data_IF_861819876154
#
_entry.id   IF_861819876154
#
_cell.length_a   1.000
_cell.length_b   1.000
_cell.length_c   1.000
_cell.angle_alpha   90.00
_cell.angle_beta   90.00
_cell.angle_gamma   90.00
#
_symmetry.space_group_name_H-M   'P 1'
#
loop_
_entity.id
_entity.type
_entity.pdbx_description
1 polymer ?
#
# COMPACT_ATOMS: atom_id res chain seq x y z
N UNK A 1 -57.21 -24.14 52.53
CA UNK A 1 -56.54 -23.60 51.76
C UNK A 1 -55.07 -23.02 51.26
N UNK A 2 -55.15 -24.10 49.86
CA UNK A 2 -54.09 -25.05 49.88
C UNK A 2 -52.51 -23.78 49.34
N UNK A 3 -51.64 -24.32 49.93
CA UNK A 3 -49.62 -24.48 50.22
C UNK A 3 -49.27 -24.74 48.87
N UNK A 4 -50.21 -25.59 47.67
CA UNK A 4 -49.65 -25.37 46.62
C UNK A 4 -49.42 -24.45 45.48
N UNK A 5 -50.64 -23.62 45.86
CA UNK A 5 -50.94 -22.79 44.51
C UNK A 5 -49.63 -21.32 44.20
N UNK A 6 -49.13 -21.00 45.58
CA UNK A 6 -47.82 -20.46 46.10
C UNK A 6 -46.89 -20.68 45.44
N UNK A 7 -46.22 -21.58 44.86
CA UNK A 7 -44.76 -22.26 45.06
C UNK A 7 -44.49 -21.78 43.19
N UNK A 8 -45.88 -22.06 42.18
CA UNK A 8 -45.90 -22.15 40.94
C UNK A 8 -45.99 -20.76 40.11
N UNK A 9 -45.75 -20.10 40.70
CA UNK A 9 -46.06 -18.15 40.84
C UNK A 9 -44.35 -17.69 40.92
N UNK A 10 -43.93 -18.23 41.69
CA UNK A 10 -42.22 -17.70 42.36
C UNK A 10 -41.07 -18.45 41.13
N UNK A 11 -41.51 -19.27 40.73
CA UNK A 11 -40.64 -20.08 39.29
C UNK A 11 -40.20 -19.17 38.18
N UNK A 12 -41.78 -18.74 37.78
CA UNK A 12 -41.88 -18.08 36.50
C UNK A 12 -40.89 -16.66 36.19
N UNK A 13 -40.87 -15.61 37.84
CA UNK A 13 -40.08 -14.53 37.61
C UNK A 13 -38.78 -14.33 37.26
N UNK A 14 -37.56 -16.14 38.33
CA UNK A 14 -36.81 -15.82 38.25
C UNK A 14 -35.88 -16.44 36.40
N UNK A 15 -36.47 -16.70 35.58
CA UNK A 15 -36.32 -16.66 34.43
C UNK A 15 -36.26 -15.71 33.36
N UNK A 16 -37.26 -13.72 33.38
CA UNK A 16 -36.99 -13.22 32.29
C UNK A 16 -35.76 -12.54 32.50
N UNK A 17 -35.10 -12.40 33.13
CA UNK A 17 -33.59 -11.23 33.26
C UNK A 17 -32.45 -12.31 32.26
N UNK A 18 -32.60 -13.35 31.92
CA UNK A 18 -31.86 -14.40 31.56
C UNK A 18 -32.32 -14.29 29.35
N UNK A 19 -33.34 -14.34 29.48
CA UNK A 19 -33.84 -14.14 28.26
C UNK A 19 -33.99 -12.88 27.48
N UNK A 20 -33.65 -11.39 28.40
CA UNK A 20 -33.97 -9.98 27.79
C UNK A 20 -31.98 -9.38 27.44
N UNK A 21 -31.43 -10.77 28.22
CA UNK A 21 -29.93 -10.33 27.42
C UNK A 21 -29.46 -10.52 26.00
N UNK A 22 -30.21 -11.56 25.29
CA UNK A 22 -29.86 -12.30 24.10
C UNK A 22 -30.47 -11.66 22.93
N UNK A 23 -31.25 -10.30 23.12
CA UNK A 23 -31.52 -9.52 22.08
C UNK A 23 -30.87 -8.27 21.90
N UNK A 24 -29.47 -7.93 22.12
CA UNK A 24 -29.16 -7.10 21.42
C UNK A 24 -28.87 -7.25 19.74
N UNK A 25 -29.23 -6.44 18.51
CA UNK A 25 -28.44 -6.87 17.57
C UNK A 25 -27.83 -6.60 17.55
N UNK A 26 -26.57 -7.86 16.98
CA UNK A 26 -25.23 -7.71 17.01
C UNK A 26 -25.32 -6.78 16.15
N UNK A 27 -24.50 -5.14 16.21
CA UNK A 27 -24.17 -4.44 14.84
C UNK A 27 -22.81 -4.99 14.66
N UNK A 28 -23.07 -5.41 12.86
CA UNK A 28 -21.90 -5.91 12.28
C UNK A 28 -21.01 -4.66 12.26
N UNK A 29 -19.34 -4.95 12.62
CA UNK A 29 -18.48 -3.95 12.62
C UNK A 29 -18.65 -3.50 11.23
N UNK A 30 -17.88 -1.97 11.16
CA UNK A 30 -17.82 -1.33 9.93
C UNK A 30 -16.28 -1.03 9.32
N UNK A 31 -16.19 -1.73 8.26
CA UNK A 31 -14.48 -1.23 8.06
C UNK A 31 -15.00 -0.14 7.02
N UNK A 32 -14.09 1.23 7.09
CA UNK A 32 -14.20 1.94 5.99
C UNK A 32 -12.51 1.60 5.53
N UNK A 33 -12.90 1.19 3.94
CA UNK A 33 -12.19 0.83 3.18
C UNK A 33 -11.70 2.18 2.13
N UNK A 34 -10.81 3.39 2.40
CA UNK A 34 -10.13 4.40 1.34
C UNK A 34 -9.17 3.84 0.22
N UNK A 35 -9.35 3.72 -0.95
CA UNK A 35 -8.22 3.32 -1.69
C UNK A 35 -7.97 4.26 -2.91
N UNK A 36 -6.37 5.09 -2.65
CA UNK A 36 -5.98 6.01 -3.57
C UNK A 36 -6.35 5.87 -5.08
N UNK A 37 -6.40 4.72 -5.69
CA UNK A 37 -6.57 4.56 -6.98
C UNK A 37 -7.94 3.81 -7.66
N UNK A 38 -7.99 2.94 -8.34
CA UNK A 38 -9.45 2.90 -8.74
C UNK A 38 -9.74 1.09 -8.19
N UNK A 39 -11.04 0.78 -7.71
CA UNK A 39 -11.23 -0.75 -7.85
C UNK A 39 -10.25 -2.12 -8.65
N UNK A 40 -10.17 -1.79 -9.46
CA UNK A 40 -9.69 -3.04 -10.49
C UNK A 40 -8.48 -2.55 -10.75
N UNK A 41 -7.85 -1.91 -10.45
CA UNK A 41 -6.42 -1.60 -10.02
C UNK A 41 -5.74 -2.32 -8.91
N UNK A 42 -6.37 -2.19 -8.25
CA UNK A 42 -6.06 -3.06 -6.61
C UNK A 42 -6.98 -3.82 -6.35
N UNK A 43 -7.64 -4.85 -7.34
CA UNK A 43 -8.04 -5.77 -7.04
C UNK A 43 -7.68 -6.96 -6.78
N UNK A 44 -6.35 -7.20 -6.45
CA UNK A 44 -5.77 -8.21 -6.34
C UNK A 44 -5.33 -8.34 -4.96
N UNK A 45 -5.08 -7.00 -4.64
CA UNK A 45 -4.74 -6.62 -2.67
C UNK A 45 -5.89 -6.80 -2.25
N UNK A 46 -6.93 -6.56 -2.81
CA UNK A 46 -7.78 -6.21 -1.76
C UNK A 46 -8.52 -7.46 -1.63
N UNK A 47 -8.49 -8.55 -2.85
CA UNK A 47 -8.70 -9.73 -2.99
C UNK A 47 -8.08 -10.46 -1.29
N UNK A 48 -6.73 -10.30 -1.53
CA UNK A 48 -5.92 -11.00 -0.44
C UNK A 48 -6.45 -10.45 0.61
N UNK A 49 -6.89 -9.01 0.97
CA UNK A 49 -7.43 -8.71 2.51
C UNK A 49 -8.96 -9.39 3.23
N UNK A 50 -9.58 -9.43 1.74
CA UNK A 50 -10.77 -9.74 2.58
C UNK A 50 -11.03 -11.39 2.43
N UNK A 51 -10.08 -12.23 1.42
CA UNK A 51 -9.95 -13.56 1.46
C UNK A 51 -9.29 -13.71 3.33
N UNK A 52 -8.51 -13.05 3.65
CA UNK A 52 -8.02 -13.06 5.08
C UNK A 52 -8.52 -12.78 6.18
N UNK A 53 -9.76 -11.42 6.13
CA UNK A 53 -10.48 -11.21 7.11
C UNK A 53 -11.47 -12.90 7.24
N UNK A 54 -12.05 -13.96 5.61
CA UNK A 54 -12.80 -14.67 6.00
C UNK A 54 -12.22 -15.93 6.65
N UNK A 55 -10.34 -16.18 6.81
CA UNK A 55 -10.10 -16.77 6.94
C UNK A 55 -9.81 -16.91 8.75
N UNK A 56 -10.61 -14.93 9.16
CA UNK A 56 -10.19 -15.09 10.51
C UNK A 56 -11.93 -15.21 10.90
N UNK A 57 -13.10 -15.25 10.23
CA UNK A 57 -13.83 -15.70 10.69
C UNK A 57 -15.09 -14.06 10.32
N UNK A 58 -14.41 -13.07 9.70
CA UNK A 58 -15.01 -12.31 9.19
C UNK A 58 -15.42 -12.15 7.57
N UNK A 59 -16.81 -12.05 7.41
CA UNK A 59 -17.35 -12.06 6.50
C UNK A 59 -18.60 -10.42 6.06
N UNK A 60 -17.90 -9.93 4.67
CA UNK A 60 -18.83 -8.90 4.34
C UNK A 60 -20.25 -9.18 4.34
N UNK A 61 -21.07 -8.67 4.55
CA UNK A 61 -22.64 -8.77 4.72
C UNK A 61 -23.18 -9.50 5.43
N UNK A 62 -21.91 -10.43 6.52
CA UNK A 62 -22.78 -10.94 7.55
C UNK A 62 -22.64 -10.69 8.72
N UNK A 63 -21.29 -10.81 9.32
CA UNK A 63 -20.90 -10.13 10.44
C UNK A 63 -19.75 -9.22 10.65
N UNK A 64 -19.54 -8.83 9.26
CA UNK A 64 -18.53 -7.34 8.83
C UNK A 64 -19.82 -6.53 7.79
N UNK A 65 -19.58 -5.36 7.63
CA UNK A 65 -19.46 -4.53 6.50
C UNK A 65 -18.26 -3.60 6.36
N UNK A 66 -18.01 -3.80 5.07
CA UNK A 66 -16.79 -2.96 4.23
C UNK A 66 -17.49 -2.27 3.20
N UNK A 67 -17.32 -0.46 3.40
CA UNK A 67 -17.61 0.59 3.16
C UNK A 67 -17.05 1.20 1.86
N UNK A 68 -16.31 0.63 0.80
CA UNK A 68 -14.98 1.11 0.12
C UNK A 68 -15.52 1.91 -0.48
N UNK A 69 -14.19 3.30 -0.69
CA UNK A 69 -14.33 4.78 -1.28
C UNK A 69 -13.05 4.52 -2.22
N UNK A 70 -13.16 5.07 -3.26
CA UNK A 70 -12.30 5.31 -3.92
C UNK A 70 -12.06 6.42 -4.93
N UNK A 71 -10.60 6.82 -4.40
CA UNK A 71 -10.15 7.78 -4.49
C UNK A 71 -9.60 8.50 -6.47
N UNK A 72 -9.45 7.01 -6.87
CA UNK A 72 -9.56 7.24 -8.71
C UNK A 72 -7.96 8.51 -8.76
N UNK A 73 -6.92 8.37 -8.14
CA UNK A 73 -6.28 9.18 -8.07
C UNK A 73 -6.07 10.46 -7.89
N UNK A 74 -7.03 10.82 -7.07
CA UNK A 74 -7.75 12.45 -6.63
C UNK A 74 -7.12 13.08 -5.63
N UNK A 75 -6.37 13.45 -5.17
CA UNK A 75 -5.76 13.68 -3.92
C UNK A 75 -6.71 14.34 -3.02
N UNK A 76 -7.35 15.17 -3.73
CA UNK A 76 -8.25 16.22 -2.94
C UNK A 76 -9.44 15.21 -2.87
N UNK A 77 -10.15 14.26 -3.14
CA UNK A 77 -11.02 13.49 -2.60
C UNK A 77 -10.51 12.42 -0.89
N UNK A 78 -9.47 12.79 -0.32
CA UNK A 78 -9.17 11.54 0.42
C UNK A 78 -9.00 12.46 1.39
N UNK A 79 -9.51 13.62 2.05
CA UNK A 79 -10.11 14.81 3.39
C UNK A 79 -11.43 14.14 3.10
N UNK A 80 -12.24 14.26 1.96
CA UNK A 80 -13.33 14.26 2.07
C UNK A 80 -14.00 12.52 2.33
N UNK A 81 -13.58 11.87 1.74
CA UNK A 81 -13.61 10.29 2.15
C UNK A 81 -13.53 10.10 3.20
N UNK A 82 -12.40 10.29 4.15
CA UNK A 82 -11.93 10.37 5.48
C UNK A 82 -13.06 10.82 6.43
N UNK A 83 -13.73 12.25 5.95
CA UNK A 83 -15.15 12.55 6.63
C UNK A 83 -16.35 12.11 6.40
N UNK A 84 -15.95 11.51 5.41
CA UNK A 84 -17.87 10.34 5.13
C UNK A 84 -17.51 9.41 5.98
N UNK A 85 -16.22 8.78 6.56
CA UNK A 85 -15.97 7.60 7.62
C UNK A 85 -16.27 8.11 8.86
N UNK A 86 -15.42 9.32 8.71
CA UNK A 86 -16.28 10.14 10.35
C UNK A 86 -17.75 10.04 10.97
N UNK A 87 -18.27 10.73 9.72
CA UNK A 87 -19.63 10.83 9.80
C UNK A 87 -20.67 9.58 9.74
N UNK A 88 -19.96 8.89 9.17
CA UNK A 88 -21.01 7.20 8.88
C UNK A 88 -20.61 6.28 10.74
N UNK A 89 -19.29 6.72 11.09
CA UNK A 89 -18.55 6.29 12.48
C UNK A 89 -18.48 4.85 11.93
N UNK A 90 -17.71 4.36 11.34
CA UNK A 90 -16.78 3.43 10.76
C UNK A 90 -15.95 2.70 11.98
N UNK A 91 -16.14 1.60 12.24
CA UNK A 91 -15.33 1.22 13.78
C UNK A 91 -13.41 1.06 13.67
N UNK A 92 -13.37 1.12 12.06
CA UNK A 92 -11.85 0.58 11.74
C UNK A 92 -11.80 1.68 10.29
N UNK A 93 -10.64 2.24 9.38
CA UNK A 93 -10.26 2.89 8.74
C UNK A 93 -9.13 1.94 8.23
N UNK A 94 -9.08 1.33 6.98
CA UNK A 94 -8.19 0.70 6.23
C UNK A 94 -7.87 1.69 5.24
N UNK A 95 -6.68 1.78 5.37
CA UNK A 95 -5.86 3.52 4.06
C UNK A 95 -4.84 2.86 3.72
N UNK A 96 -4.06 3.42 2.59
CA UNK A 96 -2.89 3.29 1.88
C UNK A 96 -2.36 4.68 1.49
N UNK A 97 -0.51 5.15 1.78
CA UNK A 97 0.20 6.10 0.80
C UNK A 97 -0.28 7.13 1.27
N UNK A 98 -0.80 8.16 0.37
CA UNK A 98 -0.86 9.66 0.57
C UNK A 98 -2.08 9.95 1.47
N UNK A 99 -3.24 8.76 1.01
CA UNK A 99 -4.53 8.62 2.00
C UNK A 99 -4.08 9.33 3.30
N UNK A 100 -3.18 8.22 3.79
CA UNK A 100 -3.08 8.45 5.01
C UNK A 100 -2.77 9.39 5.80
N UNK A 101 -2.62 10.39 5.06
CA UNK A 101 -2.15 11.83 6.06
C UNK A 101 -3.94 12.25 6.43
N UNK A 102 -4.42 12.16 4.68
CA UNK A 102 -5.89 13.09 5.10
C UNK A 102 -6.50 12.25 6.21
N UNK A 103 -6.36 10.93 6.40
CA UNK A 103 -7.21 9.96 7.27
C UNK A 103 -6.49 10.09 8.97
N UNK A 104 -5.87 10.48 8.58
CA UNK A 104 -5.01 11.17 10.08
C UNK A 104 -5.19 12.10 10.79
N UNK A 105 -5.54 12.72 10.05
CA UNK A 105 -5.99 14.60 9.78
C UNK A 105 -7.51 14.71 10.23
N UNK A 106 -8.19 13.84 9.47
CA UNK A 106 -9.67 13.47 9.90
C UNK A 106 -10.14 12.82 11.24
N UNK A 107 -9.37 11.92 11.55
CA UNK A 107 -9.71 11.63 13.04
C UNK A 107 -8.50 10.94 14.19
N UNK A 108 -8.87 11.26 15.68
CA UNK A 108 -7.97 10.92 16.54
C UNK A 108 -8.44 9.67 17.27
N UNK A 109 -9.58 9.24 16.88
CA UNK A 109 -10.28 8.27 17.61
C UNK A 109 -10.10 6.97 16.86
N UNK A 110 -11.06 7.25 15.53
CA UNK A 110 -11.32 5.79 14.92
C UNK A 110 -10.03 4.68 14.77
N UNK A 111 -9.46 3.93 15.01
CA UNK A 111 -8.25 3.38 14.38
C UNK A 111 -8.08 3.53 12.99
N UNK A 112 -6.67 3.17 12.70
CA UNK A 112 -6.47 3.41 11.56
C UNK A 112 -5.54 2.45 10.72
N UNK A 113 -5.57 1.28 10.07
CA UNK A 113 -4.68 0.95 9.55
C UNK A 113 -4.34 0.50 8.53
N UNK A 114 -2.96 1.23 8.36
CA UNK A 114 -2.33 1.54 6.32
C UNK A 114 -1.65 0.13 6.32
N UNK A 115 -2.52 -0.14 4.95
CA UNK A 115 -1.90 -1.78 4.71
C UNK A 115 -0.51 -1.54 4.07
N UNK A 116 -0.17 0.04 3.66
CA UNK A 116 1.04 0.12 2.87
C UNK A 116 1.24 2.02 2.98
N UNK A 117 2.70 1.71 3.76
CA UNK A 117 3.56 3.58 3.50
C UNK A 117 4.72 3.15 3.37
N UNK A 118 5.77 3.44 2.85
CA UNK A 118 7.06 3.52 1.82
C UNK A 118 7.68 3.82 3.00
N UNK A 119 7.56 4.92 4.13
CA UNK A 119 8.45 5.40 5.11
C UNK A 119 7.16 5.77 6.15
N UNK A 120 6.84 5.25 7.05
CA UNK A 120 5.77 5.93 8.08
C UNK A 120 6.56 6.70 9.35
N UNK A 121 7.99 6.06 9.52
CA UNK A 121 8.63 7.38 10.35
C UNK A 121 9.27 8.42 9.94
N UNK A 122 10.02 7.80 8.88
CA UNK A 122 10.71 9.27 8.11
C UNK A 122 9.43 10.06 7.56
N UNK A 123 8.17 9.81 7.30
CA UNK A 123 7.21 10.35 6.93
C UNK A 123 6.58 11.37 8.12
N UNK A 124 6.81 10.77 9.56
CA UNK A 124 6.33 11.53 10.82
C UNK A 124 4.67 11.48 10.42
N UNK A 125 4.32 9.68 10.13
CA UNK A 125 3.49 9.57 10.08
C UNK A 125 3.05 8.65 11.43
N UNK A 126 3.90 8.01 12.15
CA UNK A 126 4.01 7.34 13.39
C UNK A 126 5.35 7.52 13.74
N UNK A 127 5.26 7.87 15.38
CA UNK A 127 6.87 7.77 16.58
C UNK A 127 8.04 6.72 16.29
N UNK A 128 7.63 5.94 16.16
CA UNK A 128 8.29 4.57 15.77
C UNK A 128 7.50 3.63 15.32
N UNK A 129 8.28 2.53 14.69
CA UNK A 129 7.74 1.25 14.31
C UNK A 129 7.33 0.29 15.41
N UNK A 130 8.13 0.66 16.34
CA UNK A 130 7.65 -0.59 17.79
C UNK A 130 6.49 0.03 18.47
N UNK A 131 6.55 1.83 18.46
CA UNK A 131 5.44 2.43 19.01
C UNK A 131 5.01 3.21 18.74
N UNK A 132 4.03 2.82 17.31
CA UNK A 132 3.15 4.18 16.36
C UNK A 132 2.53 5.12 17.01
N UNK A 133 2.02 4.75 17.95
CA UNK A 133 1.19 5.87 18.87
C UNK A 133 -0.03 6.44 18.26
N UNK A 134 -0.74 6.96 19.11
CA UNK A 134 -2.33 7.31 18.97
C UNK A 134 -3.34 6.20 18.23
N UNK A 135 -3.74 6.34 17.61
CA UNK A 135 -4.76 5.80 16.76
C UNK A 135 -4.43 4.92 15.70
N UNK A 136 -3.32 4.68 14.98
CA UNK A 136 -2.47 4.45 13.61
C UNK A 136 -1.28 3.26 14.17
N UNK A 137 -1.35 2.30 13.03
CA UNK A 137 -0.98 1.24 12.74
C UNK A 137 -0.72 0.60 11.38
N UNK A 138 0.13 -0.31 10.91
CA UNK A 138 -0.37 -0.76 9.82
C UNK A 138 1.49 -1.49 9.34
N UNK A 139 1.63 -1.64 8.15
CA UNK A 139 2.54 -2.13 7.35
C UNK A 139 3.43 -1.30 6.65
N UNK A 140 5.05 -1.41 6.74
CA UNK A 140 6.00 -0.24 6.28
C UNK A 140 6.04 -0.93 4.86
N UNK A 141 6.67 -0.68 3.50
CA UNK A 141 7.18 -0.89 2.22
C UNK A 141 8.94 -0.98 2.52
N UNK A 142 9.41 -0.64 3.53
CA UNK A 142 10.75 0.08 3.42
C UNK A 142 10.99 0.56 2.23
N UNK A 143 10.52 1.27 1.54
CA UNK A 143 11.08 1.81 0.46
C UNK A 143 12.09 2.80 0.18
N UNK A 144 12.49 3.18 1.18
CA UNK A 144 13.88 4.09 1.37
C UNK A 144 14.73 3.13 1.62
N UNK A 145 14.88 2.10 2.60
CA UNK A 145 15.63 1.15 2.64
C UNK A 145 16.34 0.06 1.51
N UNK A 146 15.73 -0.15 0.57
CA UNK A 146 15.60 -1.00 -0.60
C UNK A 146 16.13 -0.07 -1.77
N UNK A 147 16.00 0.85 -1.64
CA UNK A 147 16.32 2.10 -2.99
C UNK A 147 17.80 1.68 -3.34
N UNK A 148 18.74 1.40 -2.46
CA UNK A 148 20.39 0.86 -2.95
C UNK A 148 20.52 -0.22 -3.74
N UNK A 149 19.54 -1.42 -3.27
CA UNK A 149 19.30 -2.56 -4.03
C UNK A 149 18.34 -2.73 -5.36
N UNK A 150 17.72 -1.81 -5.68
CA UNK A 150 16.98 -1.71 -6.71
C UNK A 150 17.74 -1.25 -7.67
N UNK A 151 18.78 0.06 -7.35
CA UNK A 151 19.93 0.36 -8.20
C UNK A 151 21.30 -0.40 -8.17
N UNK A 152 21.64 -1.30 -7.96
CA UNK A 152 22.43 -2.30 -7.76
C UNK A 152 21.67 -3.57 -8.80
N UNK A 153 20.66 -4.08 -8.36
CA UNK A 153 19.62 -4.66 -9.45
C UNK A 153 19.67 -4.26 -11.57
N UNK A 154 19.62 -2.68 -11.16
CA UNK A 154 19.65 -2.37 -12.25
C UNK A 154 21.21 -1.91 -13.30
N UNK A 155 22.11 -1.95 -12.18
CA UNK A 155 23.39 -2.10 -12.69
C UNK A 155 23.36 -3.63 -12.99
N UNK A 156 23.22 -4.99 -12.39
CA UNK A 156 23.30 -6.33 -13.00
C UNK A 156 23.01 -6.20 -14.45
N UNK A 157 21.73 -5.75 -14.57
CA UNK A 157 20.86 -5.85 -15.54
C UNK A 157 21.50 -4.91 -16.92
N UNK A 158 22.21 -3.92 -16.45
CA UNK A 158 23.33 -2.86 -17.32
C UNK A 158 24.73 -2.68 -16.96
N UNK A 159 25.35 -3.35 -17.17
CA UNK A 159 26.79 -3.78 -16.39
C UNK A 159 27.56 -2.20 -17.01
N UNK A 160 27.21 -1.84 -18.20
CA UNK A 160 27.71 -0.14 -18.94
C UNK A 160 26.94 0.78 -18.17
N UNK A 161 26.12 0.65 -16.82
CA UNK A 161 24.76 2.09 -16.81
C UNK A 161 25.92 2.95 -15.97
N UNK A 162 25.69 4.05 -16.22
CA UNK A 162 26.99 6.07 -16.22
C UNK A 162 25.53 6.41 -15.69
N UNK A 163 24.46 6.80 -16.65
CA UNK A 163 23.73 7.76 -16.01
C UNK A 163 21.69 7.57 -16.14
N UNK A 164 21.63 7.64 -15.14
CA UNK A 164 20.25 7.07 -14.96
C UNK A 164 19.10 8.41 -14.63
N UNK A 165 17.99 8.48 -14.85
CA UNK A 165 16.43 9.23 -14.83
C UNK A 165 16.14 8.84 -13.45
N UNK A 166 15.90 9.46 -12.60
CA UNK A 166 14.70 9.23 -11.45
C UNK A 166 13.67 9.89 -11.28
N UNK A 167 12.64 9.49 -11.20
CA UNK A 167 11.71 9.98 -11.69
C UNK A 167 10.15 9.84 -10.42
N UNK A 168 10.57 11.09 -9.94
CA UNK A 168 9.75 11.08 -8.29
C UNK A 168 8.91 12.43 -8.08
N UNK A 169 7.39 11.87 -7.72
CA UNK A 169 6.53 13.37 -7.17
C UNK A 169 7.30 13.65 -5.86
N UNK A 170 8.04 15.21 -6.19
CA UNK A 170 8.37 15.83 -5.12
C UNK A 170 7.65 16.37 -4.40
N UNK A 171 5.72 16.45 -4.46
CA UNK A 171 4.83 17.19 -3.83
C UNK A 171 4.72 15.71 -2.43
N UNK A 172 4.82 14.41 -2.70
CA UNK A 172 4.76 13.65 -1.95
C UNK A 172 6.18 13.36 -0.68
N UNK A 173 6.29 13.70 0.76
CA UNK A 173 7.15 12.91 1.49
C UNK A 173 8.11 12.27 1.28
N UNK A 174 7.21 11.16 1.09
CA UNK A 174 8.39 9.68 1.32
C UNK A 174 9.15 9.49 -0.40
N UNK A 175 8.54 10.15 -1.18
CA UNK A 175 9.81 9.93 -2.49
C UNK A 175 10.63 11.07 -2.17
N UNK A 176 10.23 11.78 -1.52
CA UNK A 176 11.74 12.83 -1.07
C UNK A 176 12.83 11.94 -0.63
N UNK A 177 12.13 11.03 0.59
CA UNK A 177 13.35 10.84 1.17
C UNK A 177 13.77 9.52 0.17
N UNK A 178 13.52 8.93 -0.59
CA UNK A 178 13.55 8.04 -1.54
C UNK A 178 14.87 8.30 -2.02
N UNK A 179 14.41 9.82 -2.91
CA UNK A 179 15.25 10.60 -3.56
C UNK A 179 16.71 10.46 -2.94
N UNK A 180 16.73 10.88 -1.62
CA UNK A 180 17.51 11.32 -1.01
C UNK A 180 18.71 9.88 -0.71
N UNK A 181 18.05 8.43 -0.83
CA UNK A 181 18.52 7.41 -0.62
C UNK A 181 19.24 7.06 -2.16
N UNK A 182 18.68 7.34 -3.00
CA UNK A 182 19.16 6.66 -4.19
C UNK A 182 20.43 7.40 -4.69
N UNK A 183 20.28 8.90 -4.69
CA UNK A 183 21.24 9.61 -4.72
C UNK A 183 22.66 9.14 -4.08
N UNK A 184 22.30 9.36 -2.57
CA UNK A 184 23.18 8.64 -1.52
C UNK A 184 24.13 7.49 -2.46
N UNK A 185 23.02 6.23 -2.93
CA UNK A 185 23.29 5.33 -3.50
C UNK A 185 24.22 5.42 -5.09
N UNK A 186 23.61 6.29 -5.59
CA UNK A 186 24.27 6.79 -7.09
C UNK A 186 25.73 6.74 -6.97
N UNK A 187 25.88 8.06 -5.87
CA UNK A 187 26.87 8.40 -5.52
C UNK A 187 28.30 7.27 -5.47
N UNK A 188 27.74 6.02 -4.11
CA UNK A 188 28.68 5.15 -4.00
C UNK A 188 28.90 4.22 -5.35
N UNK A 189 28.25 4.38 -6.17
CA UNK A 189 28.16 3.48 -7.41
C UNK A 189 28.81 3.85 -8.42
N UNK A 190 29.40 5.51 -8.27
CA UNK A 190 29.30 6.54 -9.13
C UNK A 190 29.06 6.27 -10.76
N UNK A 191 27.47 6.53 -10.32
CA UNK A 191 26.39 6.86 -11.46
C UNK A 191 25.95 8.39 -11.47
N UNK A 192 26.10 8.90 -12.41
CA UNK A 192 25.17 10.17 -12.85
C UNK A 192 23.77 10.03 -13.23
N UNK A 193 23.15 11.21 -12.14
CA UNK A 193 21.27 10.51 -11.92
C UNK A 193 21.36 12.19 -12.28
N UNK A 194 19.55 12.41 -12.85
CA UNK A 194 19.23 13.28 -13.04
C UNK A 194 17.84 12.94 -12.62
N UNK A 195 16.93 14.14 -11.84
CA UNK A 195 16.42 14.17 -11.44
C UNK A 195 14.88 14.51 -11.90
N UNK A 196 13.75 13.67 -12.61
CA UNK A 196 12.76 13.77 -13.25
C UNK A 196 11.40 14.05 -12.00
N UNK A 197 11.37 15.87 -11.81
CA UNK A 197 10.16 15.61 -11.38
C UNK A 197 8.89 16.02 -11.66
N UNK A 198 8.05 15.46 -10.62
CA UNK A 198 6.35 15.72 -11.20
C UNK A 198 5.51 15.81 -9.51
N UNK A 199 4.87 16.71 -10.38
CA UNK A 199 3.68 16.76 -9.06
C UNK A 199 2.23 15.86 -9.41
N UNK A 200 1.71 16.05 -11.02
CA UNK A 200 0.08 15.76 -11.36
C UNK A 200 0.70 15.16 -12.79
N UNK A 201 -0.46 14.52 -13.40
CA UNK A 201 -0.04 13.31 -14.15
C UNK A 201 0.15 14.39 -15.40
N UNK A 202 0.02 15.14 -16.03
CA UNK A 202 0.02 16.64 -16.62
C UNK A 202 1.84 16.84 -17.36
N UNK A 203 2.53 16.26 -16.06
CA UNK A 203 3.84 16.45 -15.96
C UNK A 203 4.90 15.72 -16.54
N UNK A 204 4.15 14.49 -16.48
CA UNK A 204 4.64 13.33 -16.90
C UNK A 204 5.28 13.68 -18.67
N UNK A 205 4.64 13.83 -19.45
CA UNK A 205 4.95 13.71 -20.99
C UNK A 205 6.53 15.06 -21.16
N UNK A 206 6.17 16.31 -20.66
CA UNK A 206 6.97 17.23 -20.56
C UNK A 206 8.43 16.51 -19.68
N UNK A 207 8.01 15.90 -18.56
CA UNK A 207 8.97 15.85 -18.15
C UNK A 207 10.38 14.51 -19.03
N UNK A 208 9.53 13.86 -19.88
CA UNK A 208 10.41 12.86 -20.82
C UNK A 208 10.95 13.44 -21.99
N UNK A 209 10.11 14.81 -22.32
CA UNK A 209 10.66 15.92 -23.37
C UNK A 209 12.13 16.50 -22.77
N UNK A 210 12.24 16.67 -21.36
CA UNK A 210 13.19 16.96 -20.66
C UNK A 210 14.36 16.42 -20.57
N UNK A 211 14.13 15.10 -20.72
CA UNK A 211 15.69 14.04 -20.51
C UNK A 211 16.77 14.57 -21.11
N UNK A 212 17.64 14.32 -20.73
CA UNK A 212 19.17 14.60 -20.66
C UNK A 212 19.39 13.35 -21.99
N UNK A 213 20.20 14.46 -22.91
CA UNK A 213 21.02 12.55 -24.19
C UNK A 213 21.67 11.88 -23.03
N UNK A 214 21.80 10.59 -23.25
CA UNK A 214 22.41 9.57 -22.59
C UNK A 214 22.13 8.93 -21.91
N UNK A 215 20.70 9.53 -21.39
CA UNK A 215 20.04 8.66 -20.16
C UNK A 215 19.95 7.14 -20.60
N UNK A 216 20.22 5.76 -19.79
CA UNK A 216 19.98 4.33 -19.87
C UNK A 216 19.11 4.21 -19.21
N UNK A 217 18.69 4.57 -18.07
CA UNK A 217 17.76 3.82 -17.61
C UNK A 217 16.70 4.80 -16.54
N UNK A 218 15.13 4.33 -16.17
CA UNK A 218 14.87 5.47 -15.32
C UNK A 218 14.23 4.57 -14.18
N UNK A 219 14.68 5.24 -12.88
CA UNK A 219 14.51 4.58 -11.71
C UNK A 219 12.82 5.51 -11.11
N UNK A 220 11.79 4.75 -10.83
CA UNK A 220 10.14 5.19 -10.60
C UNK A 220 9.96 5.00 -9.15
N UNK A 221 10.62 6.19 -8.54
CA UNK A 221 9.49 6.18 -7.28
C UNK A 221 8.37 5.71 -7.05
N UNK A 222 7.11 5.13 -6.20
CA UNK A 222 5.74 4.74 -6.50
C UNK A 222 5.42 5.62 -5.27
N UNK A 223 4.11 6.42 -6.49
CA UNK A 223 3.02 7.09 -5.25
C UNK A 223 1.79 7.01 -6.06
N UNK A 224 0.85 7.95 -5.71
CA UNK A 224 -0.73 7.44 -6.50
C UNK A 224 -0.74 8.53 -8.03
N UNK A 225 0.41 9.32 -7.88
CA UNK A 225 0.38 9.77 -9.33
C UNK A 225 1.15 8.97 -10.05
N UNK A 226 2.03 8.09 -10.18
CA UNK A 226 3.07 7.31 -10.81
C UNK A 226 1.98 6.18 -10.87
N UNK A 227 1.21 5.37 -9.97
CA UNK A 227 0.59 4.21 -10.04
C UNK A 227 -0.53 4.45 -11.12
N UNK A 228 -1.57 5.33 -11.18
CA UNK A 228 -2.21 5.92 -11.98
C UNK A 228 -2.15 6.10 -13.55
N UNK A 229 -0.78 6.48 -13.60
CA UNK A 229 -0.17 6.30 -15.10
C UNK A 229 1.13 5.67 -15.40
N UNK A 230 0.69 4.70 -15.08
CA UNK A 230 1.87 3.77 -15.20
C UNK A 230 2.29 2.95 -16.78
N UNK A 231 1.04 2.82 -17.20
CA UNK A 231 0.83 2.62 -18.75
C UNK A 231 1.20 3.68 -19.57
N UNK A 232 1.28 4.91 -19.25
CA UNK A 232 1.69 6.11 -19.94
C UNK A 232 3.20 6.72 -19.85
N UNK A 233 3.58 5.99 -18.50
CA UNK A 233 4.91 5.91 -18.22
C UNK A 233 5.72 5.44 -18.51
N UNK A 234 5.30 3.70 -18.83
CA UNK A 234 5.87 2.81 -19.68
C UNK A 234 6.41 2.77 -21.18
N UNK A 235 4.78 3.35 -21.72
CA UNK A 235 4.73 3.80 -23.26
C UNK A 235 6.19 4.51 -23.91
N UNK A 236 5.98 5.90 -22.94
CA UNK A 236 7.21 6.68 -22.79
C UNK A 236 8.48 6.75 -22.87
N UNK A 237 8.88 5.61 -21.39
CA UNK A 237 10.22 4.85 -21.21
C UNK A 237 10.79 4.01 -22.71
N UNK A 238 9.82 3.20 -23.46
CA UNK A 238 10.41 2.40 -24.09
C UNK A 238 10.55 2.77 -25.24
N UNK A 239 9.70 4.40 -25.88
CA UNK A 239 9.59 5.10 -26.62
C UNK A 239 10.79 5.63 -27.10
N UNK A 240 11.86 5.92 -25.83
CA UNK A 240 13.23 6.78 -25.68
C UNK A 240 14.03 5.61 -24.85
N UNK A 241 13.39 4.35 -25.37
CA UNK A 241 14.54 3.20 -25.03
C UNK A 241 15.18 3.44 -23.25
N UNK A 242 14.64 3.53 -22.65
CA UNK A 242 14.92 3.55 -21.06
C UNK A 242 14.78 1.63 -20.35
N UNK A 243 15.60 1.25 -19.54
CA UNK A 243 15.42 0.33 -19.18
C UNK A 243 14.88 0.83 -17.94
N UNK A 244 13.50 0.70 -17.10
CA UNK A 244 12.67 0.63 -16.34
C UNK A 244 12.75 -0.01 -15.02
N UNK A 245 13.10 0.40 -13.64
CA UNK A 245 12.53 -0.38 -12.52
C UNK A 245 11.68 0.55 -11.56
N UNK A 246 10.95 -0.29 -10.79
CA UNK A 246 9.48 -0.01 -10.42
C UNK A 246 9.83 -0.57 -9.14
N UNK A 247 8.71 -0.24 -8.21
CA UNK A 247 8.66 -0.83 -6.96
C UNK A 247 7.63 -1.81 -7.15
N UNK A 248 7.05 -1.73 -7.69
CA UNK A 248 6.02 -2.85 -7.78
C UNK A 248 5.90 -3.62 -9.07
N UNK A 249 5.03 -5.08 -9.29
CA UNK A 249 4.91 -5.74 -10.34
C UNK A 249 3.90 -5.02 -11.13
N UNK A 250 3.04 -4.67 -10.44
CA UNK A 250 1.77 -4.32 -11.39
C UNK A 250 2.31 -3.33 -12.50
N UNK A 251 3.50 -2.56 -12.16
CA UNK A 251 4.02 -1.84 -13.35
C UNK A 251 4.56 -3.02 -14.51
N UNK A 252 5.08 -3.74 -14.61
CA UNK A 252 5.38 -4.80 -15.79
C UNK A 252 3.88 -5.23 -16.13
N UNK A 253 3.10 -5.27 -15.72
CA UNK A 253 1.69 -5.49 -16.54
C UNK A 253 1.47 -4.56 -17.62
N UNK A 254 1.96 -3.69 -17.89
CA UNK A 254 1.90 -2.50 -18.83
C UNK A 254 3.28 -2.06 -19.42
N UNK A 255 4.24 -2.80 -19.33
CA UNK A 255 5.58 -2.91 -20.15
C UNK A 255 6.66 -2.39 -19.29
N UNK A 256 6.59 -2.27 -18.28
CA UNK A 256 7.65 -1.71 -17.34
C UNK A 256 8.87 -3.18 -17.27
N UNK A 257 10.16 -3.38 -17.53
CA UNK A 257 10.93 -4.00 -17.37
C UNK A 257 11.52 -4.84 -15.80
N UNK A 258 11.71 -4.06 -15.36
CA UNK A 258 12.11 -5.31 -14.05
C UNK A 258 11.26 -4.20 -13.05
N UNK A 259 10.57 -5.00 -11.47
CA UNK A 259 10.45 -4.35 -10.31
C UNK A 259 11.33 -5.42 -8.87
N UNK A 260 11.13 -4.24 -8.14
CA UNK A 260 11.74 -5.15 -6.86
C UNK A 260 11.21 -4.10 -5.71
N UNK A 261 10.24 -5.04 -4.68
CA UNK A 261 9.63 -4.26 -4.19
C UNK A 261 8.73 -4.93 -3.05
N UNK A 262 8.18 -4.85 -2.25
CA UNK A 262 7.31 -5.42 -1.12
C UNK A 262 6.32 -6.28 -2.08
N UNK A 263 5.85 -7.53 -1.10
CA UNK A 263 4.67 -7.98 -1.81
C UNK A 263 3.27 -7.59 -0.99
N UNK A 264 2.83 -6.29 -2.11
CA UNK A 264 1.85 -6.08 -1.85
C UNK A 264 0.70 -6.64 -1.35
N UNK A 265 0.61 -7.91 -1.56
CA UNK A 265 -0.61 -8.80 -1.66
C UNK A 265 -0.43 -9.56 -0.16
N UNK A 266 0.46 -9.62 0.25
CA UNK A 266 0.87 -10.03 1.43
C UNK A 266 0.83 -9.01 2.47
N UNK A 267 1.29 -7.66 2.23
CA UNK A 267 0.90 -6.90 2.98
C UNK A 267 -0.17 -7.01 3.27
N UNK A 268 -1.66 -6.14 2.39
CA UNK A 268 -2.85 -6.44 2.58
C UNK A 268 -3.07 -7.53 3.03
N UNK A 269 -2.61 -8.40 2.75
CA UNK A 269 -3.22 -9.77 3.73
C UNK A 269 -3.10 -9.67 5.20
N UNK A 270 -1.77 -9.42 5.69
CA UNK A 270 -1.58 -9.07 7.06
C UNK A 270 -2.47 -7.70 7.47
N UNK A 271 -2.56 -6.78 6.64
CA UNK A 271 -3.27 -5.79 7.35
C UNK A 271 -4.83 -6.23 8.12
N UNK A 272 -5.14 -7.46 7.49
CA UNK A 272 -6.62 -7.87 7.71
C UNK A 272 -6.37 -8.63 9.57
N UNK A 273 -5.35 -8.60 9.68
CA UNK A 273 -4.90 -9.72 11.00
C UNK A 273 -4.49 -8.57 11.89
N UNK A 274 -4.24 -6.90 11.42
CA UNK A 274 -4.58 -5.49 11.94
C UNK A 274 -5.84 -5.82 12.27
N UNK A 275 -6.53 -5.55 11.68
CA UNK A 275 -8.06 -5.39 11.41
C UNK A 275 -8.90 -6.28 12.45
N UNK A 276 -8.45 -7.25 12.59
CA UNK A 276 -8.96 -8.40 13.55
C UNK A 276 -8.52 -8.05 14.78
N UNK A 277 -7.51 -7.92 15.05
CA UNK A 277 -6.77 -7.60 16.66
C UNK A 277 -7.67 -6.41 17.02
N UNK A 278 -7.87 -5.09 16.28
CA UNK A 278 -8.66 -4.16 16.55
C UNK A 278 -10.00 -4.17 16.75
N UNK A 279 -10.89 -5.58 16.23
CA UNK A 279 -12.24 -5.13 16.23
C UNK A 279 -12.27 -6.44 17.02
N UNK A 280 -11.37 -6.92 17.96
CA UNK A 280 -11.17 -7.40 18.98
C UNK A 280 -11.01 -6.66 20.14
N UNK A 281 -10.58 -5.41 19.99
CA UNK A 281 -10.50 -4.84 21.08
C UNK A 281 -8.70 -4.38 21.31
N UNK A 282 -7.82 -4.67 20.63
CA UNK A 282 -6.90 -4.13 20.34
C UNK A 282 -6.65 -2.79 20.73
N UNK A 283 -5.44 -1.99 21.28
CA UNK A 283 -5.56 -0.88 20.55
C UNK A 283 -4.44 -0.42 19.98
N UNK A 284 -4.51 0.07 18.67
CA UNK A 284 -3.91 0.29 17.54
C UNK A 284 -2.12 1.15 17.47
N UNK A 285 -2.40 1.68 18.77
CA UNK A 285 -1.30 2.78 19.85
C UNK A 285 -0.17 1.72 20.03
N UNK A 286 -0.62 0.10 20.48
CA UNK A 286 0.27 -0.86 20.94
C UNK A 286 0.71 -1.81 19.71
N UNK A 287 -0.21 -1.51 18.92
CA UNK A 287 0.20 -2.87 17.88
C UNK A 287 1.46 -2.36 17.22
N UNK A 288 2.84 -2.64 17.06
CA UNK A 288 3.93 -2.32 15.91
C UNK A 288 3.56 -2.17 14.85
N UNK A 289 4.27 -1.44 14.13
CA UNK A 289 4.23 -1.08 12.42
C UNK A 289 4.78 -2.62 11.72
N UNK A 290 4.67 -3.24 11.28
CA UNK A 290 5.26 -4.35 10.79
C UNK A 290 6.13 -3.50 9.77
N UNK A 291 7.15 -4.68 9.31
CA UNK A 291 7.82 -4.68 7.97
C UNK A 291 7.82 -5.88 7.08
N UNK A 292 8.00 -5.41 5.92
CA UNK A 292 8.06 -6.71 4.68
C UNK A 292 8.62 -7.54 5.31
N UNK A 293 8.03 -8.80 5.08
CA UNK A 293 9.36 -10.30 5.06
C UNK A 293 9.26 -10.88 3.50
N UNK A 294 9.13 -9.84 3.17
CA UNK A 294 8.54 -10.91 1.06
C UNK A 294 8.93 -9.55 0.52
N UNK A 295 10.39 -9.70 -0.32
CA UNK A 295 10.44 -8.94 -1.44
C UNK A 295 9.88 -9.83 -2.72
N UNK A 296 10.06 -9.15 -3.76
CA UNK A 296 9.53 -9.60 -4.90
C UNK A 296 10.52 -8.96 -5.73
N UNK A 297 11.61 -9.89 -6.62
CA UNK A 297 12.22 -9.24 -7.67
C UNK A 297 11.24 -10.38 -9.32
N UNK A 298 10.81 -9.08 -10.41
CA UNK A 298 9.84 -9.42 -11.38
C UNK A 298 10.80 -9.05 -12.31
N UNK A 299 10.90 -9.59 -13.81
CA UNK A 299 11.10 -9.20 -14.72
C UNK A 299 10.30 -9.39 -16.17
N UNK A 300 10.26 -8.85 -17.07
CA UNK A 300 9.50 -8.83 -17.98
C UNK A 300 10.38 -9.00 -19.32
N UNK A 301 10.36 -9.67 -19.91
CA UNK A 301 10.92 -10.32 -20.66
C UNK A 301 11.02 -10.06 -22.37
N UNK A 302 9.20 -9.47 -22.27
CA UNK A 302 8.97 -8.73 -23.83
C UNK A 302 9.50 -7.00 -23.33
N UNK A 303 9.56 -6.80 -22.35
CA UNK A 303 9.99 -5.27 -22.66
C UNK A 303 11.62 -5.40 -22.74
N UNK A 304 11.93 -6.38 -22.19
CA UNK A 304 14.05 -6.71 -22.08
C UNK A 304 13.57 -6.75 -23.97
N UNK A 305 13.44 -7.73 -24.65
CA UNK A 305 13.28 -7.76 -25.84
C UNK A 305 13.19 -6.79 -26.99
N UNK A 306 12.44 -5.79 -26.71
CA UNK A 306 11.82 -4.78 -27.05
C UNK A 306 12.94 -3.41 -26.96
N UNK A 307 14.01 -3.59 -25.79
CA UNK A 307 14.78 -2.50 -25.75
C UNK A 307 16.32 -3.25 -25.94
N UNK A 308 16.47 -4.57 -26.69
CA UNK A 308 16.91 -5.29 -27.00
C UNK A 308 18.41 -5.25 -25.53
N UNK A 309 17.64 -5.84 -24.90
CA UNK A 309 18.65 -6.01 -23.66
C UNK A 309 18.73 -7.45 -23.33
N UNK A 310 19.33 -8.01 -22.83
CA UNK A 310 19.65 -9.54 -22.29
C UNK A 310 19.75 -9.46 -20.97
N UNK A 311 18.55 -10.30 -19.83
CA UNK A 311 18.43 -10.43 -18.22
C UNK A 311 19.70 -11.42 -18.40
N UNK A 312 20.42 -10.95 -17.33
CA UNK A 312 21.86 -12.28 -17.10
C UNK A 312 21.12 -13.38 -16.43
N UNK A 313 21.25 -14.44 -16.78
CA UNK A 313 20.95 -15.88 -15.96
C UNK A 313 20.68 -16.15 -14.23
N UNK A 314 22.16 -15.38 -14.23
CA UNK A 314 21.88 -15.35 -12.20
C UNK A 314 20.70 -13.83 -11.83
N UNK A 315 20.80 -13.31 -12.56
CA UNK A 315 19.18 -12.53 -12.09
C UNK A 315 18.09 -13.39 -12.58
N UNK A 316 18.00 -13.88 -13.53
CA UNK A 316 16.48 -14.47 -13.66
C UNK A 316 15.62 -15.79 -12.52
N UNK A 317 17.73 -16.34 -12.44
CA UNK A 317 17.24 -17.63 -11.34
C UNK A 317 17.21 -17.20 -9.95
N UNK A 318 17.03 -15.77 -9.56
CA UNK A 318 16.76 -15.17 -8.35
C UNK A 318 15.60 -14.56 -8.48
N UNK A 319 14.60 -14.63 -9.99
CA UNK A 319 13.87 -13.64 -9.96
C UNK A 319 12.33 -14.40 -9.30
N UNK A 320 11.17 -14.28 -8.57
CA UNK A 320 10.22 -14.77 -8.13
C UNK A 320 9.11 -14.63 -9.18
N UNK A 321 9.29 -14.39 -9.97
CA UNK A 321 8.53 -14.13 -11.50
C UNK A 321 9.08 -13.55 -12.34
N UNK A 322 8.76 -14.31 -13.34
CA UNK A 322 9.41 -13.76 -14.70
C UNK A 322 8.04 -13.63 -15.93
N UNK A 323 7.81 -13.04 -16.58
CA UNK A 323 6.58 -12.03 -17.67
C UNK A 323 7.31 -12.68 -19.07
N UNK A 324 6.59 -13.51 -19.82
CA UNK A 324 7.25 -14.21 -21.06
C UNK A 324 5.92 -13.52 -22.07
#
# INVERSE_FOLDING_TARGET
MKRRKFITLLGGAAAWPLAARAQQPFKAPIIGFLGASTSAAWSPWTSAFVRRLGELGWSDGRNLRIEYRWAEGREERYAEIAAEFVRVKVDVIVTVQSALVATKHATSTIPIVFAIAPDPVGAGLVGSLAKPGGNITGLSMQATDIAAKRLELMREVLPDLRRFALMANVGYPASVLEIAEVRTAASKLGLELDLVEIRHAKDIVPAFAALKPGMQALYVCGDAVVNANHARINTLALGVRLATIYPDRAFLESGGLMSYGANNADLFRRAADYVDKILRGANPAHLPVEQPTKFELVFNLVAAKALSLEVPPSLLARADEVIE
#
